data_IF_493553314355
#
_entry.id   IF_493553314355
#
_cell.length_a   1.000
_cell.length_b   1.000
_cell.length_c   1.000
_cell.angle_alpha   90.00
_cell.angle_beta   90.00
_cell.angle_gamma   90.00
#
_symmetry.space_group_name_H-M   'P 1'
#
loop_
_entity.id
_entity.type
_entity.pdbx_description
1 polymer ?
#
# COMPACT_ATOMS: atom_id res chain seq x y z
N UNK A 1 7.42 -4.56 -8.89
CA UNK A 1 6.96 -5.04 -7.90
C UNK A 1 5.48 -5.02 -8.33
N UNK A 2 5.24 -5.81 -7.11
CA UNK A 2 3.72 -6.14 -7.58
C UNK A 2 2.57 -5.39 -6.46
N UNK A 3 1.86 -4.92 -6.39
CA UNK A 3 1.13 -4.38 -5.16
C UNK A 3 -0.43 -4.85 -5.45
N UNK A 4 -0.85 -5.92 -4.15
CA UNK A 4 -2.40 -6.38 -4.44
C UNK A 4 -2.72 -5.59 -3.34
N UNK A 5 -3.72 -5.27 -3.08
CA UNK A 5 -4.49 -4.46 -1.98
C UNK A 5 -5.82 -5.55 -1.66
N UNK A 6 -6.00 -6.08 -0.69
CA UNK A 6 -6.57 -6.69 0.43
C UNK A 6 -7.43 -5.27 1.53
N UNK A 7 -8.90 -5.89 1.66
CA UNK A 7 -9.17 -5.09 2.89
C UNK A 7 -10.25 -6.41 3.90
N UNK A 8 -9.57 -6.00 5.31
CA UNK A 8 -10.63 -7.05 6.10
C UNK A 8 -10.24 -5.99 7.40
N UNK A 9 -11.80 -6.53 7.90
CA UNK A 9 -12.30 -5.22 9.01
C UNK A 9 -12.32 -3.91 8.63
N UNK A 10 -11.98 -3.09 7.69
CA UNK A 10 -11.80 -1.89 7.99
C UNK A 10 -10.20 -1.24 7.64
N UNK A 11 -9.47 -2.52 7.61
CA UNK A 11 -7.81 -2.55 7.90
C UNK A 11 -7.51 -2.71 6.37
N UNK A 12 -6.80 -1.84 5.70
CA UNK A 12 -6.26 -2.00 4.40
C UNK A 12 -4.74 -2.82 4.22
N UNK A 13 -4.67 -3.94 3.45
CA UNK A 13 -3.57 -4.80 3.50
C UNK A 13 -2.67 -4.33 2.33
N UNK A 14 -1.78 -3.73 2.20
CA UNK A 14 -1.01 -4.02 0.62
C UNK A 14 0.51 -5.19 1.11
N UNK A 15 -0.21 -5.72 -0.07
CA UNK A 15 0.83 -7.10 0.06
C UNK A 15 1.70 -6.62 -1.13
N UNK A 16 3.22 -6.25 -1.23
CA UNK A 16 3.77 -5.67 -1.88
C UNK A 16 5.02 -7.04 -2.30
N UNK A 17 4.62 -7.85 -3.32
CA UNK A 17 5.75 -8.45 -4.19
C UNK A 17 6.71 -8.10 -4.76
N UNK A 18 8.12 -8.84 -4.68
CA UNK A 18 9.41 -8.20 -5.17
C UNK A 18 9.99 -7.15 -4.26
N UNK A 19 11.49 -6.07 -4.74
CA UNK A 19 12.17 -5.07 -4.50
C UNK A 19 11.24 -4.18 -4.27
N UNK A 20 11.57 -3.15 -3.16
CA UNK A 20 11.66 -1.98 -3.10
C UNK A 20 12.81 -1.51 -3.59
N UNK A 21 12.64 -0.28 -4.46
CA UNK A 21 13.79 0.12 -4.70
C UNK A 21 13.50 1.67 -5.63
N UNK A 22 14.78 2.66 -5.76
CA UNK A 22 14.09 3.92 -6.15
C UNK A 22 13.31 4.23 -6.94
N UNK A 23 12.87 3.30 -8.16
CA UNK A 23 11.85 3.03 -9.22
C UNK A 23 10.57 3.34 -8.44
N UNK A 24 10.34 2.21 -7.40
CA UNK A 24 9.29 1.70 -6.99
C UNK A 24 8.75 2.25 -5.71
N UNK A 25 9.36 3.14 -5.33
CA UNK A 25 9.22 3.80 -4.16
C UNK A 25 8.08 4.76 -4.27
N UNK A 26 8.16 5.59 -5.39
CA UNK A 26 7.30 6.73 -5.95
C UNK A 26 5.51 6.26 -6.12
N UNK A 27 5.57 4.89 -6.69
CA UNK A 27 4.04 4.60 -6.41
C UNK A 27 3.51 4.19 -5.04
N UNK A 28 4.45 3.58 -4.46
CA UNK A 28 3.80 3.05 -2.80
C UNK A 28 3.70 4.59 -2.47
N UNK A 29 4.06 5.37 -2.67
CA UNK A 29 4.01 6.81 -1.68
C UNK A 29 2.44 6.94 -2.22
N UNK A 30 2.15 7.09 -3.88
CA UNK A 30 1.14 7.16 -4.33
C UNK A 30 -0.51 6.48 -3.91
N UNK A 31 0.07 5.29 -3.83
CA UNK A 31 -1.15 4.62 -2.76
C UNK A 31 -1.59 4.88 -2.08
N UNK A 32 -0.58 4.65 -0.97
CA UNK A 32 -0.71 5.75 0.51
C UNK A 32 -1.15 6.74 0.55
N UNK A 33 -0.95 7.58 -0.50
CA UNK A 33 -1.64 9.44 -0.58
C UNK A 33 -3.08 9.22 -0.69
N UNK A 34 -3.58 8.03 -1.79
CA UNK A 34 -4.80 7.72 -1.98
C UNK A 34 -5.56 7.20 -0.74
N UNK A 35 -5.16 6.42 0.04
CA UNK A 35 -5.39 5.57 1.52
C UNK A 35 -5.92 6.44 2.34
N UNK A 36 -4.61 7.62 2.18
CA UNK A 36 -5.20 9.18 3.03
C UNK A 36 -6.22 9.88 3.04
N UNK A 37 -6.85 10.41 1.31
CA UNK A 37 -7.15 10.87 1.31
C UNK A 37 -9.00 10.31 1.77
N UNK A 38 -9.05 8.65 0.91
CA UNK A 38 -10.06 8.36 1.25
C UNK A 38 -10.33 8.59 3.39
N UNK A 39 -9.46 8.73 4.06
CA UNK A 39 -9.69 8.50 5.27
C UNK A 39 -9.02 7.01 5.90
N UNK A 40 -8.98 6.76 5.07
CA UNK A 40 -8.32 4.78 5.29
C UNK A 40 -7.12 4.76 6.10
N UNK A 41 -7.20 5.15 7.93
CA UNK A 41 -5.89 4.98 8.57
C UNK A 41 -5.07 3.63 8.78
N UNK A 42 -5.91 2.79 8.83
CA UNK A 42 -5.23 1.45 9.30
C UNK A 42 -5.42 0.86 7.95
N UNK A 43 -3.74 1.05 8.13
CA UNK A 43 -2.92 0.37 6.67
C UNK A 43 -1.91 -0.61 7.51
N UNK A 44 -1.72 -2.19 6.75
CA UNK A 44 -1.00 -2.61 7.03
C UNK A 44 -0.36 -3.13 5.54
N UNK A 45 0.95 -3.09 5.83
CA UNK A 45 2.41 -3.53 4.74
C UNK A 45 2.44 -4.53 4.62
N UNK A 46 2.28 -5.54 3.61
CA UNK A 46 3.01 -6.79 4.14
C UNK A 46 4.16 -7.03 3.18
N UNK A 47 5.05 -7.28 3.39
CA UNK A 47 6.51 -7.08 2.22
C UNK A 47 6.97 -8.44 2.31
#
# INVERSE_FOLDING_TARGET
MEITRRESNNIIILDINGEIDLYNAPEIKEVIAKLIEEQKYQIIINL
#
